data_IF_077673707957
#
_entry.id   IF_077673707957
#
_cell.length_a   1.000
_cell.length_b   1.000
_cell.length_c   1.000
_cell.angle_alpha   90.00
_cell.angle_beta   90.00
_cell.angle_gamma   90.00
#
_symmetry.space_group_name_H-M   'P 1'
#
loop_
_entity.id
_entity.type
_entity.pdbx_description
1 polymer ?
#
# COMPACT_ATOMS: atom_id res chain seq x y z
N UNK A 1 13.52 15.39 -25.29
CA UNK A 1 12.27 14.52 -24.76
C UNK A 1 12.51 13.95 -23.41
N UNK A 2 12.72 14.68 -22.05
CA UNK A 2 12.44 14.91 -20.80
C UNK A 2 11.58 14.66 -19.48
N UNK A 3 10.31 15.16 -19.98
CA UNK A 3 9.64 15.91 -18.75
C UNK A 3 8.02 15.05 -18.87
N UNK A 4 8.61 14.14 -19.83
CA UNK A 4 6.96 12.72 -19.88
C UNK A 4 7.34 12.38 -18.75
N UNK A 5 8.31 11.21 -18.65
CA UNK A 5 8.08 10.14 -17.83
C UNK A 5 7.42 10.28 -16.07
N UNK A 6 8.21 11.22 -15.72
CA UNK A 6 7.66 12.26 -14.15
C UNK A 6 6.61 12.25 -13.88
N UNK A 7 5.76 13.09 -15.12
CA UNK A 7 4.72 13.25 -14.62
C UNK A 7 3.67 12.49 -14.67
N UNK A 8 3.59 11.66 -16.04
CA UNK A 8 2.67 9.99 -16.05
C UNK A 8 2.53 9.66 -15.40
N UNK A 9 3.87 9.02 -14.48
CA UNK A 9 3.97 8.75 -13.38
C UNK A 9 3.19 8.73 -11.86
N UNK A 10 3.61 10.05 -11.73
CA UNK A 10 2.91 10.34 -10.72
C UNK A 10 1.49 10.66 -10.69
N UNK A 11 1.05 11.45 -11.51
CA UNK A 11 -0.49 11.44 -12.34
C UNK A 11 -1.05 9.85 -11.85
N UNK A 12 -0.28 8.38 -12.41
CA UNK A 12 -0.90 7.32 -11.76
C UNK A 12 -0.63 6.94 -10.56
N UNK A 13 0.35 7.76 -10.17
CA UNK A 13 1.00 7.20 -8.93
C UNK A 13 -0.43 7.40 -7.94
N UNK A 14 -0.86 9.02 -8.05
CA UNK A 14 -1.76 9.63 -7.07
C UNK A 14 -3.13 9.17 -7.37
N UNK A 15 -3.36 8.08 -8.62
CA UNK A 15 -4.58 8.15 -8.98
C UNK A 15 -4.96 6.15 -8.02
N UNK A 16 -3.17 5.68 -8.27
CA UNK A 16 -3.52 4.33 -7.40
C UNK A 16 -3.12 4.10 -5.79
N UNK A 17 -3.07 5.51 -5.50
CA UNK A 17 -3.10 5.27 -3.96
C UNK A 17 -4.92 5.63 -3.50
N UNK A 18 -5.93 5.09 -4.65
CA UNK A 18 -7.32 4.92 -4.20
C UNK A 18 -7.53 3.69 -4.47
N UNK A 19 -7.68 2.66 -3.93
CA UNK A 19 -8.46 1.58 -4.39
C UNK A 19 -9.78 1.79 -3.61
N UNK A 20 -10.94 1.53 -4.50
CA UNK A 20 -12.16 1.65 -3.90
C UNK A 20 -12.56 0.05 -4.24
N UNK A 21 -13.26 -0.30 -2.82
CA UNK A 21 -13.82 -2.00 -3.22
C UNK A 21 -15.43 -1.80 -3.31
N UNK A 22 -15.81 -2.62 -4.61
CA UNK A 22 -17.06 -1.96 -4.80
C UNK A 22 -17.76 -3.07 -3.51
N UNK A 23 -18.64 -1.87 -2.88
CA UNK A 23 -19.63 -2.46 -2.08
C UNK A 23 -20.86 -2.71 -2.94
N UNK A 24 -21.60 -3.77 -2.18
CA UNK A 24 -22.74 -5.05 -2.81
C UNK A 24 -24.24 -3.88 -3.09
N UNK A 25 -24.01 -2.70 -2.66
CA UNK A 25 -24.60 -1.55 -2.58
C UNK A 25 -24.99 -1.04 -4.31
N UNK A 26 -26.45 -0.14 -4.67
CA UNK A 26 -26.14 0.23 -6.10
C UNK A 26 -25.11 0.77 -6.41
N UNK A 27 -23.89 0.70 -7.11
CA UNK A 27 -22.85 1.26 -7.78
C UNK A 27 -23.04 2.72 -8.09
N UNK A 28 -22.94 3.90 -8.10
CA UNK A 28 -22.76 5.00 -8.61
C UNK A 28 -22.00 4.98 -9.89
N UNK A 29 -22.41 5.89 -10.56
CA UNK A 29 -21.58 5.76 -12.01
C UNK A 29 -20.11 6.49 -12.26
N UNK A 30 -20.09 7.40 -10.79
CA UNK A 30 -18.64 7.29 -10.37
C UNK A 30 -17.80 6.51 -9.88
N UNK A 31 -18.62 5.59 -9.49
CA UNK A 31 -18.01 4.09 -8.69
C UNK A 31 -17.04 2.95 -9.49
N UNK A 32 -18.10 2.92 -10.58
CA UNK A 32 -17.98 2.23 -11.84
C UNK A 32 -17.00 2.77 -12.44
N UNK A 33 -17.03 4.42 -12.60
CA UNK A 33 -16.06 4.42 -13.50
C UNK A 33 -14.53 4.33 -12.88
N UNK A 34 -14.45 4.54 -11.50
CA UNK A 34 -13.47 4.49 -10.91
C UNK A 34 -13.16 3.11 -10.80
N UNK A 35 -13.56 2.43 -10.16
CA UNK A 35 -13.23 0.65 -10.64
C UNK A 35 -13.16 0.34 -11.90
N UNK A 36 -13.43 0.81 -12.80
CA UNK A 36 -13.26 0.58 -14.22
C UNK A 36 -12.17 1.18 -14.20
N UNK A 37 -11.03 2.34 -14.42
CA UNK A 37 -10.56 2.37 -14.09
C UNK A 37 -8.86 1.80 -13.52
N UNK A 38 -9.57 1.63 -12.17
CA UNK A 38 -8.79 0.70 -11.25
C UNK A 38 -8.07 -0.30 -11.69
N UNK A 39 -9.26 -1.04 -12.08
CA UNK A 39 -8.75 -2.11 -12.89
C UNK A 39 -7.80 -2.67 -13.94
N UNK A 40 -8.28 -1.56 -14.62
CA UNK A 40 -7.29 -1.42 -15.89
C UNK A 40 -5.82 -1.05 -15.54
N UNK A 41 -6.12 -0.29 -14.73
CA UNK A 41 -4.31 0.40 -14.28
C UNK A 41 -3.65 -0.98 -13.24
N UNK A 42 -4.31 -1.90 -12.53
CA UNK A 42 -3.76 -2.78 -11.87
C UNK A 42 -3.13 -4.41 -13.12
N UNK A 43 -3.70 -4.11 -14.36
CA UNK A 43 -3.19 -4.82 -15.39
C UNK A 43 -2.08 -4.69 -15.62
N UNK A 44 -1.90 -3.21 -16.14
CA UNK A 44 -0.66 -2.64 -16.22
C UNK A 44 0.43 -2.50 -15.37
N UNK A 45 0.04 -2.29 -14.15
CA UNK A 45 1.10 -2.47 -12.96
C UNK A 45 1.83 -3.49 -12.87
N UNK A 46 0.93 -4.68 -12.99
CA UNK A 46 1.52 -5.94 -13.02
C UNK A 46 2.69 -6.54 -13.94
N UNK A 47 2.52 -6.18 -15.26
CA UNK A 47 3.38 -6.19 -16.27
C UNK A 47 4.38 -5.03 -16.08
N UNK A 48 4.40 -4.25 -15.99
CA UNK A 48 5.44 -3.42 -15.25
C UNK A 48 6.23 -3.81 -14.45
N UNK A 49 5.62 -4.19 -13.26
CA UNK A 49 6.67 -4.84 -11.67
C UNK A 49 7.09 -6.04 -12.20
N UNK A 50 6.45 -6.73 -13.21
CA UNK A 50 7.66 -8.33 -13.90
C UNK A 50 9.06 -7.82 -14.44
N UNK A 51 9.00 -6.77 -15.28
CA UNK A 51 10.27 -6.12 -15.85
C UNK A 51 10.68 -5.41 -14.52
N UNK A 52 9.94 -4.64 -13.78
CA UNK A 52 11.04 -3.93 -12.85
C UNK A 52 11.77 -5.10 -11.82
N UNK A 53 11.12 -5.78 -11.53
CA UNK A 53 11.62 -7.03 -10.87
C UNK A 53 13.12 -7.20 -11.60
N UNK A 54 13.08 -7.64 -12.63
CA UNK A 54 14.11 -8.30 -13.48
C UNK A 54 15.00 -7.19 -13.18
N UNK A 55 14.77 -6.07 -13.51
CA UNK A 55 15.91 -4.86 -13.79
C UNK A 55 16.36 -4.33 -12.34
N UNK A 56 15.48 -4.53 -11.28
CA UNK A 56 16.33 -4.34 -9.81
C UNK A 56 16.85 -5.73 -9.74
N UNK A 57 16.69 -6.97 -9.80
CA UNK A 57 17.80 -8.31 -9.82
C UNK A 57 19.48 -8.06 -10.68
N UNK A 58 19.32 -7.52 -11.70
CA UNK A 58 20.44 -7.07 -12.52
C UNK A 58 20.89 -5.69 -11.91
N UNK A 59 20.29 -4.97 -11.49
CA UNK A 59 20.62 -3.76 -10.83
C UNK A 59 21.77 -4.45 -9.57
N UNK A 60 20.98 -4.99 -9.15
CA UNK A 60 21.72 -5.91 -7.05
C UNK A 60 23.03 -6.77 -7.79
N UNK A 61 22.92 -7.02 -9.13
CA UNK A 61 24.35 -7.61 -9.45
C UNK A 61 25.49 -7.02 -9.60
N UNK A 62 25.72 -5.61 -9.51
CA UNK A 62 26.36 -4.81 -10.39
C UNK A 62 27.20 -4.42 -9.30
N UNK A 63 28.91 -4.69 -9.86
CA UNK A 63 29.65 -4.68 -8.82
C UNK A 63 29.50 -3.52 -7.97
N UNK A 64 29.07 -2.21 -8.37
CA UNK A 64 29.74 -0.78 -7.62
C UNK A 64 28.13 -1.14 -6.84
N UNK A 65 27.17 -1.89 -7.24
CA UNK A 65 25.87 -1.34 -6.40
C UNK A 65 26.22 -2.49 -5.04
N UNK A 66 26.83 -3.52 -5.20
CA UNK A 66 27.39 -4.51 -4.29
C UNK A 66 28.22 -4.12 -3.29
N UNK A 67 29.26 -2.98 -3.77
CA UNK A 67 30.00 -2.63 -2.96
C UNK A 67 29.33 -1.59 -1.96
N UNK A 68 28.24 -0.66 -2.61
CA UNK A 68 27.81 0.03 -1.94
C UNK A 68 28.02 1.11 -1.28
N UNK A 69 29.68 2.05 -1.47
CA UNK A 69 30.61 2.42 -0.60
C UNK A 69 30.26 3.62 -0.37
N UNK A 70 29.23 4.32 -1.27
CA UNK A 70 28.56 6.01 -0.66
C UNK A 70 27.31 5.61 0.13
N UNK A 71 27.05 6.72 0.74
CA UNK A 71 25.91 6.93 0.81
C UNK A 71 24.86 6.77 -0.13
N UNK A 72 24.88 7.13 -1.14
CA UNK A 72 23.10 7.50 -1.67
C UNK A 72 23.64 6.03 -2.98
N UNK A 73 24.63 5.76 -3.32
CA UNK A 73 24.66 4.20 -3.49
C UNK A 73 23.99 2.83 -3.07
N UNK A 74 24.20 2.93 -1.08
CA UNK A 74 23.94 2.33 0.18
C UNK A 74 22.71 2.49 0.12
N UNK A 75 21.72 3.93 0.28
CA UNK A 75 20.20 3.90 -0.01
C UNK A 75 19.53 3.31 -1.44
N UNK A 76 19.66 3.68 -2.34
CA UNK A 76 19.32 3.26 -3.70
C UNK A 76 19.43 1.80 -3.86
N UNK A 77 20.59 0.50 -3.45
CA UNK A 77 20.75 -0.58 -2.82
C UNK A 77 19.83 -1.02 -2.15
N UNK A 78 19.76 -0.07 -1.28
CA UNK A 78 18.56 -0.95 0.06
C UNK A 78 16.84 -0.74 -0.60
N UNK A 79 16.73 0.43 -1.28
CA UNK A 79 15.59 1.03 -1.22
C UNK A 79 14.90 -1.01 -2.53
N UNK A 80 16.31 -0.83 -3.44
CA UNK A 80 15.83 -2.12 -4.58
C UNK A 80 15.65 -3.11 -3.99
N UNK A 81 16.74 -3.57 -2.55
CA UNK A 81 16.57 -4.97 -1.98
C UNK A 81 15.07 -4.66 -1.26
N UNK A 82 14.48 -3.81 -1.08
CA UNK A 82 13.55 -3.25 -0.26
C UNK A 82 11.81 -3.74 -1.10
N UNK A 83 12.01 -3.07 -2.19
CA UNK A 83 11.45 -3.18 -3.55
C UNK A 83 11.25 -5.04 -3.70
N UNK A 84 12.28 -5.66 -4.24
CA UNK A 84 12.53 -7.46 -4.02
C UNK A 84 11.63 -8.00 -3.13
N UNK A 85 11.72 -7.68 -2.22
CA UNK A 85 11.77 -8.27 -0.48
C UNK A 85 10.60 -8.45 0.01
N UNK A 86 9.64 -6.89 -0.65
CA UNK A 86 8.19 -6.66 -0.63
C UNK A 86 7.69 -7.44 -2.39
N UNK A 87 8.70 -7.81 -2.90
CA UNK A 87 7.82 -8.16 -4.10
C UNK A 87 6.49 -9.51 -4.42
N UNK A 88 7.27 -10.40 -4.09
CA UNK A 88 6.20 -11.66 -4.18
C UNK A 88 4.91 -11.51 -2.58
N UNK A 89 5.06 -10.99 -1.91
CA UNK A 89 4.24 -10.68 -0.54
C UNK A 89 3.46 -9.70 -1.75
N UNK A 90 3.37 -8.31 -2.22
CA UNK A 90 2.47 -7.44 -2.55
C UNK A 90 2.01 -8.49 -3.92
N UNK A 91 2.57 -9.01 -4.59
CA UNK A 91 2.33 -10.14 -5.72
C UNK A 91 0.95 -10.91 -5.57
N UNK A 92 1.11 -11.46 -4.38
CA UNK A 92 0.17 -12.46 -3.37
C UNK A 92 -1.39 -11.95 -3.14
N UNK A 93 -1.26 -10.57 -3.12
CA UNK A 93 -2.36 -10.16 -2.97
C UNK A 93 -2.66 -9.28 -4.34
N UNK A 94 -2.25 -9.32 -5.14
CA UNK A 94 -2.85 -8.42 -6.47
C UNK A 94 -2.87 -6.86 -6.31
N UNK A 95 -1.28 -6.32 -5.33
CA UNK A 95 -1.00 -5.25 -5.03
C UNK A 95 -0.06 -4.61 -5.97
N UNK A 96 -0.07 -4.70 -7.94
CA UNK A 96 0.99 -4.76 -8.74
C UNK A 96 1.23 -3.06 -8.82
N UNK A 97 -0.14 -1.84 -8.66
CA UNK A 97 0.14 -0.72 -8.51
C UNK A 97 0.72 -0.21 -7.40
N UNK A 98 1.16 -0.53 -6.33
CA UNK A 98 1.66 -0.36 -5.20
C UNK A 98 3.14 -0.81 -5.77
N UNK A 99 3.38 -2.02 -6.25
CA UNK A 99 4.88 -2.31 -6.99
C UNK A 99 5.38 -1.63 -7.52
N UNK A 100 4.26 -0.96 -8.90
CA UNK A 100 4.54 0.29 -9.36
C UNK A 100 5.34 1.54 -8.61
N UNK A 101 4.20 1.77 -7.26
CA UNK A 101 4.82 2.85 -7.00
C UNK A 101 5.58 3.33 -6.32
N UNK A 102 6.24 1.51 -5.71
CA UNK A 102 7.24 1.66 -4.97
C UNK A 102 9.15 1.91 -5.82
N UNK A 103 8.95 0.62 -6.77
CA UNK A 103 9.86 1.07 -7.54
C UNK A 103 10.40 2.11 -8.85
N UNK A 104 9.01 3.23 -8.94
CA UNK A 104 9.50 4.26 -9.70
C UNK A 104 10.04 5.64 -8.39
N UNK A 105 9.32 5.45 -7.42
CA UNK A 105 9.60 6.24 -6.04
C UNK A 105 11.37 6.17 -6.04
N UNK A 106 11.87 5.14 -6.03
CA UNK A 106 12.45 4.28 -6.07
C UNK A 106 14.09 5.03 -6.78
N UNK A 107 13.45 5.09 -7.99
CA UNK A 107 14.22 5.27 -9.36
C UNK A 107 13.81 6.54 -10.26
N UNK A 108 12.82 7.50 -10.09
CA UNK A 108 12.55 8.46 -10.64
C UNK A 108 13.32 9.84 -10.46
N UNK A 109 13.53 10.13 -9.06
CA UNK A 109 14.43 10.91 -8.67
C UNK A 109 15.68 11.05 -9.17
N UNK A 110 16.34 9.96 -9.81
CA UNK A 110 17.76 10.29 -10.86
C UNK A 110 17.38 10.76 -12.19
N UNK A 111 15.96 10.65 -12.73
CA UNK A 111 15.69 11.30 -13.55
C UNK A 111 14.95 12.33 -13.91
N UNK A 112 15.08 13.54 -12.58
CA UNK A 112 14.30 14.13 -12.48
C UNK A 112 15.19 15.40 -12.60
N UNK A 113 16.70 15.60 -11.98
CA UNK A 113 17.83 16.30 -11.62
C UNK A 113 18.52 16.06 -12.62
N UNK A 114 18.59 15.97 -13.75
CA UNK A 114 19.42 15.81 -14.90
C UNK A 114 19.78 17.23 -15.07
N UNK A 115 21.06 18.18 -15.20
CA UNK A 115 22.29 17.89 -15.08
C UNK A 115 22.61 17.76 -13.92
N UNK A 116 23.08 16.75 -13.71
CA UNK A 116 23.82 16.71 -12.25
C UNK A 116 25.41 16.46 -12.32
N UNK A 117 26.29 16.87 -11.26
CA UNK A 117 27.57 16.41 -11.47
C UNK A 117 28.10 15.39 -10.58
N UNK A 118 26.83 14.84 -9.84
CA UNK A 118 27.22 13.66 -8.67
C UNK A 118 27.77 12.58 -9.26
N UNK A 119 28.84 11.97 -9.50
CA UNK A 119 29.25 11.06 -9.77
C UNK A 119 28.55 9.19 -10.07
N UNK A 120 28.48 9.19 -8.82
CA UNK A 120 27.08 8.33 -7.72
C UNK A 120 25.71 8.42 -8.77
N UNK A 121 25.08 9.63 -8.93
CA UNK A 121 24.08 9.54 -9.27
C UNK A 121 23.85 9.82 -11.26
N UNK A 122 25.09 10.11 -11.59
CA UNK A 122 25.51 9.91 -12.72
C UNK A 122 25.98 8.04 -13.35
N UNK A 123 26.36 7.54 -12.49
CA UNK A 123 26.33 6.60 -12.59
C UNK A 123 25.18 5.57 -12.64
N UNK A 124 24.19 5.58 -11.71
CA UNK A 124 22.64 5.28 -11.27
C UNK A 124 21.91 5.16 -12.64
N UNK A 125 21.75 6.66 -13.19
CA UNK A 125 21.03 6.68 -14.71
C UNK A 125 21.36 5.72 -15.33
N UNK A 126 23.28 5.60 -15.50
CA UNK A 126 24.17 4.44 -16.90
C UNK A 126 23.22 3.80 -16.58
N UNK A 127 23.22 3.37 -15.54
CA UNK A 127 23.12 1.51 -15.53
C UNK A 127 21.17 1.58 -15.59
N UNK A 128 20.67 2.63 -15.11
CA UNK A 128 19.44 2.61 -15.36
C UNK A 128 19.32 2.81 -17.24
N UNK A 129 19.36 3.36 -17.91
CA UNK A 129 19.80 3.32 -18.89
C UNK A 129 20.19 2.11 -19.67
N UNK A 130 21.01 1.51 -19.52
CA UNK A 130 21.59 0.50 -19.51
C UNK A 130 21.07 -0.92 -19.86
N UNK A 131 19.91 -0.86 -18.77
CA UNK A 131 19.05 -1.48 -18.48
C UNK A 131 17.87 -1.56 -19.03
N UNK A 132 17.18 -0.30 -20.28
CA UNK A 132 16.31 0.20 -20.86
C UNK A 132 15.13 0.56 -19.74
N UNK A 133 15.33 0.79 -19.07
CA UNK A 133 14.23 1.60 -18.01
C UNK A 133 13.33 2.40 -18.44
N UNK A 134 13.95 3.47 -19.61
CA UNK A 134 13.37 4.52 -20.46
C UNK A 134 11.86 3.74 -21.55
N UNK A 135 12.48 2.84 -22.20
CA UNK A 135 11.84 1.88 -22.30
C UNK A 135 10.50 1.02 -21.81
N UNK A 136 10.84 0.52 -20.64
CA UNK A 136 9.86 0.13 -19.89
C UNK A 136 8.78 1.12 -19.70
N UNK A 137 9.34 2.58 -19.05
CA UNK A 137 8.39 3.25 -18.88
C UNK A 137 7.81 4.13 -20.05
N UNK A 138 8.43 4.49 -21.04
CA UNK A 138 7.46 4.74 -22.24
C UNK A 138 6.63 3.07 -23.03
N UNK A 139 6.84 2.28 -22.63
CA UNK A 139 5.85 1.03 -22.71
C UNK A 139 4.59 1.47 -21.96
N UNK A 140 5.15 1.50 -20.60
CA UNK A 140 3.41 1.81 -19.85
C UNK A 140 2.85 3.05 -20.33
N UNK A 141 3.42 4.20 -20.64
CA UNK A 141 2.88 5.42 -20.93
C UNK A 141 2.12 4.93 -22.07
N UNK A 142 2.19 4.64 -23.23
CA UNK A 142 1.49 3.93 -24.16
C UNK A 142 0.59 3.07 -23.72
N UNK A 143 0.71 2.29 -23.27
CA UNK A 143 -0.60 1.35 -23.17
C UNK A 143 -1.63 2.02 -22.28
N UNK A 144 -1.29 3.37 -21.44
CA UNK A 144 -1.94 4.09 -20.31
C UNK A 144 -2.48 5.12 -21.94
N UNK A 145 -1.83 5.96 -22.30
CA UNK A 145 -2.58 6.85 -23.84
C UNK A 145 -3.73 6.11 -24.16
N UNK A 146 -3.43 4.48 -24.40
CA UNK A 146 -4.45 3.74 -25.74
C UNK A 146 -5.43 3.42 -24.60
N UNK A 147 -5.57 2.90 -23.32
CA UNK A 147 -6.33 3.35 -22.54
C UNK A 147 -7.49 4.03 -22.31
N UNK A 148 -7.10 5.25 -21.94
CA UNK A 148 -7.60 6.63 -22.13
C UNK A 148 -8.48 6.76 -22.75
N UNK A 149 -7.76 7.14 -24.56
CA UNK A 149 -8.57 7.36 -25.54
C UNK A 149 -9.13 6.56 -26.03
N UNK A 150 -9.02 4.78 -26.08
CA UNK A 150 -10.11 3.60 -26.69
C UNK A 150 -11.15 2.88 -25.80
N UNK A 151 -10.58 3.23 -24.29
CA UNK A 151 -11.79 2.27 -23.22
C UNK A 151 -12.21 3.29 -22.59
N UNK A 152 -10.89 4.51 -21.94
CA UNK A 152 -11.63 4.84 -20.71
C UNK A 152 -12.88 6.17 -21.13
N UNK A 153 -12.57 6.66 -21.82
CA UNK A 153 -13.73 8.12 -22.45
C UNK A 153 -15.15 6.87 -23.43
N UNK A 154 -14.73 6.01 -24.00
CA UNK A 154 -16.14 5.50 -23.96
C UNK A 154 -16.58 4.94 -22.85
N UNK A 155 -15.93 4.16 -22.11
CA UNK A 155 -16.80 4.07 -20.59
C UNK A 155 -17.58 5.27 -19.96
N UNK A 156 -16.68 6.61 -20.17
CA UNK A 156 -17.34 7.76 -20.13
C UNK A 156 -18.76 8.09 -20.09
N UNK A 157 -18.43 7.93 -21.68
CA UNK A 157 -19.52 8.45 -22.83
C UNK A 157 -21.24 7.38 -22.20
N UNK A 158 -20.65 6.01 -21.89
CA UNK A 158 -21.86 4.78 -21.74
C UNK A 158 -22.41 5.71 -20.61
N UNK A 159 -22.00 5.88 -19.29
CA UNK A 159 -22.56 6.60 -17.72
C UNK A 159 -22.78 7.89 -17.67
N UNK A 160 -22.33 8.64 -18.59
CA UNK A 160 -22.73 10.11 -19.03
C UNK A 160 -24.02 10.47 -18.80
N UNK A 161 -25.17 9.87 -18.90
CA UNK A 161 -26.93 10.18 -18.98
C UNK A 161 -27.05 9.77 -17.55
N UNK A 162 -26.44 8.88 -16.31
CA UNK A 162 -26.78 8.36 -15.17
C UNK A 162 -25.99 9.71 -14.42
N UNK A 163 -24.64 10.25 -14.92
CA UNK A 163 -24.06 11.18 -14.45
C UNK A 163 -24.65 12.93 -14.37
N UNK A 164 -25.71 12.78 -15.61
CA UNK A 164 -25.98 14.54 -15.61
C UNK A 164 -27.51 13.72 -14.99
N UNK A 165 -27.90 12.48 -14.70
CA UNK A 165 -29.28 12.73 -13.99
C UNK A 165 -28.51 12.82 -12.70
N UNK A 166 -27.41 12.36 -12.18
CA UNK A 166 -27.08 12.43 -10.86
C UNK A 166 -26.72 14.37 -10.42
N UNK A 167 -27.16 14.52 -9.39
CA UNK A 167 -27.10 16.35 -9.12
C UNK A 167 -26.18 16.90 -8.37
N UNK A 168 -25.02 16.11 -7.79
CA UNK A 168 -24.41 15.90 -6.87
C UNK A 168 -23.29 16.95 -7.27
N UNK A 169 -22.51 17.42 -6.37
CA UNK A 169 -21.26 18.02 -6.58
C UNK A 169 -19.84 17.59 -7.42
N UNK A 170 -19.82 16.23 -6.84
CA UNK A 170 -19.13 15.42 -7.65
C UNK A 170 -19.43 14.81 -8.97
N UNK A 171 -20.66 14.69 -9.42
CA UNK A 171 -20.95 14.01 -10.69
C UNK A 171 -20.98 15.65 -11.64
N UNK A 172 -21.38 16.91 -11.84
CA UNK A 172 -21.07 17.61 -11.69
C UNK A 172 -19.25 18.31 -11.86
N UNK A 173 -18.94 18.23 -11.18
CA UNK A 173 -17.27 18.67 -11.43
C UNK A 173 -16.64 17.39 -12.30
N UNK A 174 -17.54 16.25 -12.28
CA UNK A 174 -16.72 15.11 -13.15
C UNK A 174 -17.00 14.84 -14.68
N UNK A 175 -17.90 15.46 -14.72
CA UNK A 175 -18.98 16.08 -16.60
C UNK A 175 -17.97 17.56 -16.54
N UNK A 176 -17.61 18.19 -15.71
CA UNK A 176 -16.56 19.50 -16.33
C UNK A 176 -15.77 18.73 -16.44
N UNK A 177 -15.46 18.26 -15.79
CA UNK A 177 -13.56 17.71 -15.70
C UNK A 177 -13.38 16.93 -17.59
N UNK A 178 -14.32 16.26 -17.23
CA UNK A 178 -14.30 14.98 -19.19
C UNK A 178 -14.60 16.52 -20.00
N UNK A 179 -15.69 17.72 -20.23
CA UNK A 179 -15.30 18.24 -21.22
C UNK A 179 -14.15 18.86 -21.41
N UNK A 180 -13.36 19.81 -20.25
CA UNK A 180 -12.11 19.51 -20.07
C UNK A 180 -10.60 18.45 -21.04
N UNK A 181 -11.06 17.62 -20.51
CA UNK A 181 -10.57 16.62 -21.35
C UNK A 181 -10.33 16.41 -22.99
N UNK A 182 -11.76 16.50 -23.03
CA UNK A 182 -12.48 16.39 -24.55
C UNK A 182 -11.33 17.80 -25.63
N UNK A 183 -11.38 18.55 -25.03
CA UNK A 183 -10.14 19.58 -25.39
C UNK A 183 -8.25 19.87 -25.25
N UNK A 184 -7.98 18.42 -24.48
CA UNK A 184 -6.70 18.51 -24.73
C UNK A 184 -6.35 17.88 -25.42
N UNK A 185 -5.24 18.86 -26.45
CA UNK A 185 -4.95 18.27 -27.47
C UNK A 185 -3.33 17.44 -27.17
N UNK A 186 -2.53 17.76 -26.26
CA UNK A 186 -1.69 17.57 -25.57
C UNK A 186 -1.32 17.05 -24.57
N UNK A 187 -0.23 15.98 -24.50
CA UNK A 187 -0.01 14.89 -23.65
C UNK A 187 0.68 16.13 -21.67
N UNK A 188 0.82 17.17 -22.04
CA UNK A 188 0.77 18.10 -20.42
C UNK A 188 -0.51 18.79 -20.18
N UNK A 189 -1.49 18.44 -21.00
CA UNK A 189 -2.50 18.62 -20.75
C UNK A 189 -3.71 17.59 -20.13
N UNK A 190 -3.78 16.53 -20.59
CA UNK A 190 -4.13 15.38 -19.82
C UNK A 190 -3.64 14.65 -18.72
N UNK A 191 -2.03 15.02 -18.16
CA UNK A 191 -1.57 15.03 -17.14
C UNK A 191 -1.91 15.41 -16.53
N UNK A 192 -2.51 16.32 -16.62
CA UNK A 192 -3.00 17.72 -15.51
C UNK A 192 -4.30 17.61 -14.75
N UNK A 193 -4.94 17.28 -15.92
CA UNK A 193 -6.43 16.56 -15.88
C UNK A 193 -6.34 15.27 -14.59
N UNK A 194 -5.49 14.30 -14.97
CA UNK A 194 -5.82 13.26 -15.00
C UNK A 194 -5.09 13.10 -12.80
N UNK A 195 -3.87 14.34 -12.77
CA UNK A 195 -3.16 14.78 -11.51
C UNK A 195 -4.81 14.49 -10.53
N UNK A 196 -5.90 15.69 -11.51
CA UNK A 196 -6.96 15.91 -10.41
C UNK A 196 -7.84 14.88 -10.24
N UNK A 197 -7.66 13.86 -11.17
CA UNK A 197 -9.08 12.45 -11.29
C UNK A 197 -10.04 12.30 -10.02
N UNK A 198 -8.85 11.69 -9.21
CA UNK A 198 -9.11 11.06 -7.78
C UNK A 198 -10.03 12.39 -6.95
N UNK A 199 -9.73 13.31 -7.08
CA UNK A 199 -9.70 14.74 -6.42
C UNK A 199 -11.64 14.87 -6.82
N UNK A 200 -12.20 14.70 -8.03
CA UNK A 200 -12.75 15.13 -8.77
C UNK A 200 -13.99 13.80 -8.66
N UNK A 201 -13.48 12.93 -8.90
CA UNK A 201 -14.56 11.65 -8.65
C UNK A 201 -14.65 10.86 -7.18
N UNK A 202 -14.05 11.72 -6.71
CA UNK A 202 -14.12 10.95 -4.69
C UNK A 202 -14.74 12.23 -3.80
N UNK A 203 -15.17 11.90 -2.95
CA UNK A 203 -15.37 13.05 -1.93
C UNK A 203 -14.35 13.01 -1.17
N UNK A 204 -14.91 14.50 -0.36
CA UNK A 204 -13.26 14.24 0.96
C UNK A 204 -13.16 13.29 1.84
N UNK A 205 -14.33 12.92 1.69
CA UNK A 205 -14.38 11.94 2.97
C UNK A 205 -13.99 10.52 2.51
N UNK A 206 -14.53 10.05 0.94
CA UNK A 206 -13.70 9.17 0.73
C UNK A 206 -12.37 8.96 0.35
N UNK A 207 -11.82 10.34 0.32
CA UNK A 207 -10.28 10.63 0.05
C UNK A 207 -9.60 10.14 1.55
N UNK A 208 -10.00 10.42 2.04
CA UNK A 208 -9.64 10.64 3.82
C UNK A 208 -9.43 8.57 3.95
N UNK A 209 -10.59 8.23 3.75
CA UNK A 209 -10.99 6.84 3.92
C UNK A 209 -10.29 6.12 3.14
N UNK A 210 -9.61 6.15 1.84
CA UNK A 210 -8.91 5.41 1.12
C UNK A 210 -7.37 5.87 1.72
N UNK A 211 -6.75 6.65 2.22
CA UNK A 211 -5.99 7.14 2.97
C UNK A 211 -5.70 6.12 3.90
N UNK A 212 -6.82 6.15 5.06
CA UNK A 212 -6.37 5.37 5.87
C UNK A 212 -6.35 3.88 5.78
N UNK A 213 -7.13 3.66 5.07
CA UNK A 213 -7.17 1.95 4.87
C UNK A 213 -5.90 1.59 3.84
N UNK A 214 -5.38 2.25 2.83
CA UNK A 214 -4.27 2.19 2.31
C UNK A 214 -2.85 1.96 3.55
N UNK A 215 -2.92 3.06 4.27
CA UNK A 215 -2.28 2.66 5.22
C UNK A 215 -2.20 1.95 5.99
N UNK A 216 -2.86 1.55 6.51
CA UNK A 216 -3.59 0.41 7.54
C UNK A 216 -3.26 -0.85 6.56
N UNK A 217 -3.62 -1.15 5.03
CA UNK A 217 -3.32 -2.40 4.71
C UNK A 217 -1.55 -2.86 3.95
N UNK A 218 -0.97 -1.63 4.03
CA UNK A 218 0.17 -1.43 4.13
C UNK A 218 1.28 -1.55 5.03
N UNK A 219 0.09 -1.16 6.47
CA UNK A 219 0.74 -1.44 7.41
C UNK A 219 0.53 -3.27 8.08
N UNK A 220 -0.71 -4.08 7.95
CA UNK A 220 -0.61 -5.32 7.96
C UNK A 220 0.12 -6.05 7.04
N UNK A 221 -0.01 -5.44 5.88
CA UNK A 221 0.77 -6.69 5.30
C UNK A 221 2.66 -6.94 5.88
N UNK A 222 3.33 -5.79 5.76
CA UNK A 222 4.40 -5.98 6.40
C UNK A 222 4.44 -6.66 7.82
N UNK A 223 3.65 -6.43 8.58
CA UNK A 223 3.62 -7.34 9.94
C UNK A 223 3.11 -8.97 9.76
N UNK A 224 2.46 -9.13 9.02
CA UNK A 224 1.83 -9.93 8.44
C UNK A 224 2.73 -11.40 8.53
N UNK A 225 3.31 -10.65 7.63
CA UNK A 225 4.60 -10.92 6.64
C UNK A 225 6.21 -11.25 7.60
N UNK A 226 6.12 -10.66 8.76
CA UNK A 226 6.86 -10.70 9.65
C UNK A 226 6.98 -11.51 10.41
N UNK A 227 5.59 -11.70 11.18
CA UNK A 227 5.03 -12.58 11.31
C UNK A 227 4.82 -13.97 11.25
N UNK A 228 4.73 -14.34 10.22
CA UNK A 228 5.09 -15.38 9.02
C UNK A 228 6.44 -15.58 9.18
N UNK A 229 7.60 -14.57 9.21
CA UNK A 229 8.85 -15.14 8.98
C UNK A 229 9.07 -15.46 10.47
N UNK A 230 8.71 -14.75 11.33
CA UNK A 230 9.43 -15.51 12.85
C UNK A 230 8.72 -17.13 13.12
N UNK A 231 7.33 -17.22 12.62
CA UNK A 231 6.50 -18.19 12.81
C UNK A 231 7.29 -19.75 12.41
N UNK A 232 8.12 -19.17 11.09
CA UNK A 232 8.55 -19.90 10.28
C UNK A 232 9.78 -20.51 10.83
N UNK A 233 10.46 -18.91 11.36
CA UNK A 233 12.29 -19.93 12.00
C UNK A 233 11.83 -20.22 13.05
N UNK A 234 10.72 -19.93 13.98
CA UNK A 234 10.27 -20.56 15.23
C UNK A 234 10.42 -21.92 14.84
N UNK A 235 9.36 -22.82 13.84
CA UNK A 235 9.54 -24.37 13.95
C UNK A 235 10.45 -24.81 13.56
N UNK A 236 11.79 -24.16 13.12
CA UNK A 236 13.03 -24.50 12.72
C UNK A 236 13.73 -24.37 14.03
N UNK A 237 13.12 -24.38 14.91
CA UNK A 237 14.48 -24.42 15.88
C UNK A 237 14.72 -25.31 16.63
N UNK A 238 15.79 -25.38 17.18
CA UNK A 238 16.28 -26.95 18.00
C UNK A 238 15.38 -26.94 19.46
N UNK A 239 15.34 -25.50 20.08
CA UNK A 239 14.60 -25.25 21.04
C UNK A 239 13.30 -25.86 21.53
N UNK A 240 12.37 -26.01 20.17
CA UNK A 240 11.48 -26.45 20.02
C UNK A 240 11.32 -28.26 20.58
N UNK A 241 12.13 -28.48 20.09
CA UNK A 241 12.80 -30.21 21.14
C UNK A 241 12.50 -30.16 22.67
N UNK A 242 12.91 -28.68 23.10
CA UNK A 242 13.14 -29.30 24.73
C UNK A 242 11.77 -29.33 25.49
N UNK A 243 10.32 -28.56 24.72
CA UNK A 243 9.16 -29.02 24.95
C UNK A 243 8.54 -30.25 25.57
N UNK A 244 7.77 -30.72 26.26
CA UNK A 244 7.19 -32.08 26.45
C UNK A 244 6.43 -32.48 24.72
N UNK A 245 6.32 -33.49 24.56
CA UNK A 245 5.51 -34.36 23.13
C UNK A 245 4.44 -33.47 22.98
N UNK A 246 3.39 -33.71 24.07
CA UNK A 246 1.99 -33.16 23.60
C UNK A 246 2.08 -31.84 23.62
N UNK A 247 2.49 -31.01 24.45
CA UNK A 247 2.76 -29.53 24.43
C UNK A 247 3.37 -28.83 22.77
N UNK A 248 4.42 -29.47 22.30
CA UNK A 248 4.90 -29.68 21.24
C UNK A 248 4.03 -29.95 19.98
N UNK A 249 3.48 -30.74 20.37
CA UNK A 249 2.43 -30.87 18.88
C UNK A 249 1.39 -30.05 19.08
N UNK A 250 0.73 -29.62 19.81
CA UNK A 250 -0.35 -28.49 19.43
C UNK A 250 0.52 -27.15 19.42
N UNK A 251 1.87 -26.82 20.07
CA UNK A 251 1.98 -25.82 19.61
C UNK A 251 2.54 -25.53 17.85
N UNK A 252 3.68 -26.78 17.28
CA UNK A 252 3.95 -26.92 15.91
C UNK A 252 2.21 -26.76 15.14
N UNK A 253 1.50 -27.13 15.77
CA UNK A 253 -0.07 -27.39 15.16
C UNK A 253 -0.85 -25.69 14.74
N UNK A 254 -0.63 -25.23 16.41
CA UNK A 254 -1.24 -23.88 15.91
C UNK A 254 -0.25 -22.58 15.17
N UNK A 255 0.98 -23.05 15.02
CA UNK A 255 2.00 -22.04 14.36
C UNK A 255 1.18 -22.29 12.83
N UNK A 256 1.28 -23.95 12.25
CA UNK A 256 1.28 -24.46 10.96
C UNK A 256 -0.23 -23.90 10.64
N UNK A 257 -1.09 -23.14 11.22
CA UNK A 257 -2.34 -23.46 10.76
C UNK A 257 -2.69 -21.90 10.95
N UNK A 258 -1.67 -21.07 11.18
CA UNK A 258 -1.55 -19.44 11.18
C UNK A 258 -0.59 -19.66 9.85
N UNK A 259 0.97 -20.05 9.69
CA UNK A 259 1.01 -20.12 8.19
C UNK A 259 0.51 -20.73 7.36
N UNK A 260 -0.04 -21.62 7.50
CA UNK A 260 -0.78 -22.19 6.00
C UNK A 260 -2.01 -20.99 6.04
N UNK A 261 -2.60 -20.00 7.36
CA UNK A 261 -3.72 -19.70 6.26
C UNK A 261 -2.82 -18.18 6.11
N UNK A 262 -1.92 -17.37 5.97
CA UNK A 262 -1.28 -16.96 5.46
C UNK A 262 -1.07 -17.55 4.16
N UNK A 263 -0.17 -18.44 3.84
CA UNK A 263 -0.43 -19.08 1.99
C UNK A 263 -1.21 -19.05 1.48
N UNK A 264 -2.40 -19.20 2.29
CA UNK A 264 -3.60 -19.48 1.22
C UNK A 264 -4.72 -18.30 1.12
N UNK A 265 -4.20 -17.30 1.98
CA UNK A 265 -4.83 -15.82 1.68
C UNK A 265 -4.59 -14.79 0.81
N UNK A 266 -5.00 -14.60 -0.57
CA UNK A 266 -5.09 -13.68 -1.25
C UNK A 266 -6.12 -12.44 -1.30
N UNK A 267 -6.90 -12.55 -0.06
CA UNK A 267 -7.97 -11.44 0.71
C UNK A 267 -7.06 -10.48 1.05
N UNK A 268 -6.43 -8.99 0.56
CA UNK A 268 -6.01 -8.18 1.10
C UNK A 268 -7.21 -7.80 2.46
N UNK A 269 -8.20 -7.70 2.43
CA UNK A 269 -9.40 -7.55 3.31
C UNK A 269 -9.59 -8.31 4.71
N UNK A 270 -8.74 -9.45 4.64
CA UNK A 270 -8.52 -10.84 5.67
C UNK A 270 -7.30 -10.60 6.09
N UNK A 271 -6.18 -9.91 5.78
CA UNK A 271 -4.84 -9.63 6.62
C UNK A 271 -5.28 -8.92 8.16
N UNK A 272 -5.97 -8.69 8.58
CA UNK A 272 -6.17 -8.01 10.04
C UNK A 272 -6.61 -9.57 10.27
N UNK A 273 -7.62 -10.62 10.06
CA UNK A 273 -8.14 -11.79 10.55
C UNK A 273 -6.63 -12.43 10.53
N UNK A 274 -5.59 -12.63 9.96
CA UNK A 274 -4.43 -12.99 10.17
C UNK A 274 -3.64 -12.98 11.27
N UNK A 275 -3.73 -11.32 11.54
CA UNK A 275 -3.50 -10.42 12.26
C UNK A 275 -3.42 -11.34 13.71
N UNK A 276 -4.67 -11.24 13.86
CA UNK A 276 -5.62 -11.98 14.82
C UNK A 276 -5.32 -13.17 15.04
N UNK A 277 -4.84 -14.11 14.21
CA UNK A 277 -4.94 -15.42 14.29
C UNK A 277 -3.57 -15.44 14.91
N UNK A 278 -2.30 -14.80 14.68
CA UNK A 278 -1.05 -14.74 15.22
C UNK A 278 -0.95 -14.15 16.79
N UNK A 279 -2.41 -13.50 17.08
CA UNK A 279 -1.88 -12.53 18.04
C UNK A 279 -2.76 -13.71 19.41
N UNK A 280 -4.12 -14.29 18.75
CA UNK A 280 -4.95 -15.00 19.73
C UNK A 280 -3.72 -16.35 19.45
N UNK A 281 -3.81 -17.01 18.70
CA UNK A 281 -3.04 -18.60 18.37
C UNK A 281 -1.97 -18.61 18.80
N UNK A 282 -1.01 -17.46 18.65
CA UNK A 282 0.58 -17.84 19.34
C UNK A 282 1.22 -16.63 20.45
N UNK A 283 0.58 -15.50 20.09
CA UNK A 283 1.17 -14.39 21.07
C UNK A 283 -0.01 -14.95 23.02
N UNK A 284 -0.87 -14.78 22.63
CA UNK A 284 -1.87 -14.77 23.72
C UNK A 284 -1.59 -16.27 24.60
N UNK A 285 -1.84 -17.70 23.77
CA UNK A 285 -1.49 -18.54 23.68
C UNK A 285 -0.16 -19.16 24.70
N UNK A 286 0.86 -18.56 24.21
CA UNK A 286 2.20 -18.82 24.39
C UNK A 286 3.57 -17.95 24.88
N UNK A 287 3.20 -16.83 24.66
CA UNK A 287 3.94 -15.74 24.84
C UNK A 287 4.15 -14.75 25.94
N UNK A 288 2.64 -14.27 25.90
CA UNK A 288 2.07 -13.53 27.02
C UNK A 288 1.51 -14.43 28.50
N UNK A 289 1.02 -16.03 28.03
CA UNK A 289 0.33 -16.66 28.76
C UNK A 289 1.30 -16.96 29.97
N UNK A 290 0.96 -16.81 31.65
CA UNK A 290 1.14 -16.57 32.29
C UNK A 290 0.92 -18.47 33.15
N UNK A 291 -0.35 -18.87 32.45
CA UNK A 291 -0.29 -19.63 33.29
C UNK A 291 0.26 -21.25 32.49
N UNK A 292 1.12 -21.49 31.82
CA UNK A 292 1.88 -21.83 31.37
C UNK A 292 2.84 -22.71 32.68
N UNK A 293 3.30 -23.56 32.54
CA UNK A 293 4.28 -24.41 33.19
C UNK A 293 5.76 -23.32 33.05
N UNK A 294 6.12 -22.81 34.35
CA UNK A 294 7.11 -22.28 34.17
C UNK A 294 8.57 -22.28 33.68
N UNK A 295 9.22 -23.78 33.53
CA UNK A 295 10.04 -24.35 32.53
C UNK A 295 9.58 -24.17 30.79
N UNK A 296 8.09 -24.27 30.32
CA UNK A 296 7.99 -23.93 29.22
C UNK A 296 8.11 -22.41 28.70
N UNK A 297 7.59 -21.35 29.95
CA UNK A 297 7.42 -19.80 29.76
C UNK A 297 9.17 -19.70 29.26
N UNK A 298 10.01 -20.47 30.08
CA UNK A 298 11.16 -20.02 30.01
C UNK A 298 12.16 -20.10 28.62
N UNK A 299 11.57 -21.44 27.99
CA UNK A 299 12.06 -22.39 26.81
C UNK A 299 11.25 -21.30 25.23
N UNK A 300 9.95 -20.93 25.87
CA UNK A 300 9.52 -20.12 24.72
C UNK A 300 9.74 -18.64 24.76
N UNK A 301 10.14 -17.78 26.03
CA UNK A 301 10.55 -16.59 25.94
C UNK A 301 11.78 -16.62 25.52
N UNK A 302 12.96 -17.50 25.55
CA UNK A 302 14.08 -17.38 24.80
C UNK A 302 13.64 -17.77 23.34
N UNK A 303 13.19 -18.31 22.66
CA UNK A 303 12.52 -18.79 21.47
C UNK A 303 12.06 -17.94 20.45
N UNK A 304 10.96 -17.53 21.43
CA UNK A 304 10.24 -15.79 20.49
C UNK A 304 11.27 -15.04 20.58
N UNK A 305 12.40 -14.27 21.36
CA UNK A 305 13.31 -13.58 21.73
C UNK A 305 14.59 -13.24 20.52
N UNK A 306 14.80 -15.48 20.74
CA UNK A 306 16.53 -15.13 19.37
C UNK A 306 15.79 -14.87 18.06
N UNK A 307 14.35 -15.22 17.51
CA UNK A 307 13.75 -14.80 16.39
C UNK A 307 13.09 -13.22 16.48
N UNK A 308 13.91 -12.70 17.27
CA UNK A 308 13.01 -11.15 17.29
C UNK A 308 12.26 -10.58 17.76
N UNK A 309 11.41 -11.35 18.28
CA UNK A 309 9.43 -11.05 18.43
C UNK A 309 9.93 -10.10 19.55
N UNK A 310 10.35 -9.85 20.70
CA UNK A 310 10.00 -8.40 21.29
C UNK A 310 10.58 -7.06 20.54
N UNK A 311 11.45 -7.28 19.73
CA UNK A 311 11.40 -6.03 19.04
C UNK A 311 10.51 -5.72 17.89
N UNK A 312 10.77 -6.82 17.41
CA UNK A 312 9.09 -6.31 15.85
C UNK A 312 7.94 -5.95 16.86
N UNK A 313 7.50 -6.51 18.02
CA UNK A 313 6.18 -5.88 18.74
C UNK A 313 6.43 -4.24 19.47
N UNK A 314 7.71 -4.12 19.83
CA UNK A 314 7.83 -2.59 19.86
C UNK A 314 7.71 -1.85 18.58
N UNK A 315 8.47 -2.31 17.68
CA UNK A 315 8.75 -1.51 16.43
C UNK A 315 7.47 -1.48 16.00
N UNK A 316 6.78 -2.62 16.00
CA UNK A 316 4.51 -2.25 15.72
C UNK A 316 4.09 -1.27 15.82
N UNK A 317 4.12 -1.45 18.13
CA UNK A 317 3.28 -0.41 18.66
C UNK A 317 3.96 1.01 18.21
N UNK A 318 5.43 1.16 18.49
CA UNK A 318 5.37 2.73 17.79
C UNK A 318 5.33 3.19 16.35
N UNK A 319 5.43 2.07 15.66
CA UNK A 319 5.11 2.83 14.14
C UNK A 319 3.32 2.88 14.10
N UNK A 320 2.49 1.77 14.49
CA UNK A 320 1.18 1.98 14.89
C UNK A 320 0.94 3.60 15.18
N UNK A 321 1.09 3.91 16.26
CA UNK A 321 1.01 4.78 17.14
C UNK A 321 1.53 5.95 16.67
N UNK A 322 2.62 6.18 15.97
CA UNK A 322 3.14 7.07 14.90
C UNK A 322 2.44 7.57 13.66
N UNK A 323 1.77 6.26 13.31
CA UNK A 323 0.44 6.71 12.14
C UNK A 323 -0.69 7.40 12.56
N UNK A 324 -1.44 7.09 13.88
CA UNK A 324 -2.61 7.31 14.79
C UNK A 324 -2.25 8.79 14.83
N UNK A 325 -1.03 9.01 15.81
CA UNK A 325 -1.61 10.31 16.65
C UNK A 325 -0.59 11.50 15.52
N UNK A 326 0.18 11.13 14.91
CA UNK A 326 1.15 12.14 13.98
C UNK A 326 0.02 12.16 12.30
N UNK A 327 0.28 11.02 11.87
CA UNK A 327 0.46 10.85 10.47
C UNK A 327 -1.48 11.24 9.95
N UNK A 328 -2.61 10.05 10.49
CA UNK A 328 -3.92 10.44 10.41
C UNK A 328 -4.53 11.48 11.12
N UNK A 329 -3.51 11.66 12.55
CA UNK A 329 -4.28 13.17 12.78
C UNK A 329 -4.34 14.85 12.65
N UNK A 330 -2.68 14.61 11.22
CA UNK A 330 -2.78 15.52 10.49
C UNK A 330 -3.92 15.67 9.39
N UNK A 331 -4.13 14.13 8.71
CA UNK A 331 -4.87 13.62 7.50
C UNK A 331 -6.30 14.69 7.87
N UNK A 332 -6.58 14.00 9.11
CA UNK A 332 -7.97 14.65 9.48
C UNK A 332 -8.57 16.11 9.95
N UNK A 333 -7.42 16.70 10.35
CA UNK A 333 -7.21 18.15 10.43
C UNK A 333 -7.41 18.72 8.60
N UNK A 334 -6.52 18.33 7.77
CA UNK A 334 -7.08 18.68 6.18
C UNK A 334 -7.90 18.54 5.97
N UNK A 335 -8.54 17.20 6.34
CA UNK A 335 -9.89 16.92 5.66
C UNK A 335 -11.46 17.74 6.58
N UNK A 336 -11.07 18.46 7.56
CA UNK A 336 -12.05 19.14 7.93
C UNK A 336 -12.03 20.58 7.67
N UNK A 337 -10.73 21.19 7.46
CA UNK A 337 -10.48 21.86 6.50
C UNK A 337 -11.22 22.18 5.13
N UNK A 338 -10.89 21.09 4.43
CA UNK A 338 -11.42 20.63 3.41
C UNK A 338 -13.23 20.93 2.85
N UNK A 339 -13.79 20.80 3.86
CA UNK A 339 -15.65 20.50 3.51
C UNK A 339 -15.82 21.91 3.86
N UNK A 340 -17.27 22.34 3.20
CA UNK A 340 -18.02 23.28 3.05
C UNK A 340 -18.98 23.25 4.39
N UNK A 341 -19.56 24.47 4.57
CA UNK A 341 -20.82 23.92 5.81
C UNK A 341 -21.42 23.28 5.63
N UNK A 342 -22.15 22.99 4.90
CA UNK A 342 -23.00 21.88 3.81
C UNK A 342 -22.60 20.64 4.24
N UNK A 343 -21.43 20.51 3.46
CA UNK A 343 -20.81 18.78 3.66
C UNK A 343 -20.37 18.72 4.84
N UNK A 344 -19.54 19.56 5.82
CA UNK A 344 -19.56 19.73 7.46
C UNK A 344 -20.61 19.21 8.38
N UNK A 345 -21.94 19.70 7.70
CA UNK A 345 -23.19 19.51 8.57
C UNK A 345 -23.33 17.84 8.29
N UNK A 346 -23.68 17.27 7.12
CA UNK A 346 -23.78 16.22 6.46
C UNK A 346 -22.85 15.27 7.16
N UNK A 347 -21.57 15.34 6.99
CA UNK A 347 -20.20 14.54 7.71
C UNK A 347 -20.30 14.68 8.93
N UNK A 348 -21.05 15.32 9.69
CA UNK A 348 -20.95 15.56 10.95
C UNK A 348 -20.83 13.98 11.79
N UNK A 349 -21.61 13.45 11.98
CA UNK A 349 -21.61 11.76 13.07
C UNK A 349 -20.29 10.82 12.33
N UNK A 350 -19.91 11.32 10.96
CA UNK A 350 -18.23 10.60 10.89
C UNK A 350 -17.25 11.68 11.32
N UNK A 351 -17.43 12.82 11.47
CA UNK A 351 -16.10 13.57 11.85
C UNK A 351 -16.44 13.72 13.38
N UNK A 352 -17.65 13.19 14.28
CA UNK A 352 -17.54 13.41 15.77
C UNK A 352 -16.80 11.73 16.05
N UNK A 353 -16.70 10.82 15.52
CA UNK A 353 -16.51 9.69 15.49
C UNK A 353 -15.18 9.62 15.44
N UNK A 354 -14.24 10.14 14.88
CA UNK A 354 -13.06 10.35 14.84
C UNK A 354 -12.22 11.13 15.41
N UNK A 355 -12.99 12.50 16.26
CA UNK A 355 -12.88 12.96 17.28
C UNK A 355 -12.82 12.86 18.63
N UNK A 356 -13.88 11.41 18.74
CA UNK A 356 -13.86 10.67 20.09
C UNK A 356 -13.06 9.55 19.91
N UNK A 357 -12.18 9.43 18.91
CA UNK A 357 -10.86 8.43 18.17
C UNK A 357 -9.58 9.13 19.03
N UNK A 358 -9.69 10.13 18.63
CA UNK A 358 -8.90 11.14 19.32
C UNK A 358 -8.47 11.22 20.42
N UNK A 359 -9.83 11.44 20.99
CA UNK A 359 -9.65 12.37 22.28
C UNK A 359 -9.28 10.72 23.45
N UNK A 360 -9.47 9.87 22.81
CA UNK A 360 -8.98 8.50 23.70
C UNK A 360 -8.01 8.66 24.70
N UNK A 361 -7.68 8.16 25.88
CA UNK A 361 -6.22 8.61 26.24
C UNK A 361 -5.96 6.48 26.29
N UNK A 362 -6.58 5.78 26.02
CA UNK A 362 -6.45 4.07 26.24
C UNK A 362 -5.91 3.66 24.42
N UNK A 363 -4.41 3.41 24.25
CA UNK A 363 -4.07 3.02 22.87
C UNK A 363 -4.66 2.33 22.43
N UNK A 364 -5.04 0.99 23.64
CA UNK A 364 -5.29 -0.19 22.90
C UNK A 364 -6.69 -0.01 22.43
N UNK A 365 -7.80 1.03 23.15
CA UNK A 365 -8.87 1.35 22.28
C UNK A 365 -9.04 2.20 21.23
N UNK A 366 -8.03 2.64 21.07
CA UNK A 366 -7.70 4.02 20.05
C UNK A 366 -7.31 2.38 19.05
N UNK A 367 -7.16 1.77 18.79
CA UNK A 367 -6.44 0.51 17.83
C UNK A 367 -7.97 -0.02 17.65
N UNK A 368 -8.42 -0.71 18.40
CA UNK A 368 -9.57 -1.33 18.45
C UNK A 368 -10.71 -0.49 17.54
N UNK A 369 -10.86 0.79 18.06
CA UNK A 369 -11.79 1.85 17.04
C UNK A 369 -11.47 1.98 15.66
N UNK A 370 -10.25 2.12 15.22
CA UNK A 370 -9.69 2.57 13.96
C UNK A 370 -9.97 1.10 13.81
N UNK A 371 -9.49 0.15 14.00
CA UNK A 371 -9.66 -1.35 13.41
C UNK A 371 -11.17 -1.62 13.01
N UNK A 372 -12.30 -1.46 13.69
CA UNK A 372 -13.54 -1.31 13.50
C UNK A 372 -13.77 -0.62 11.96
N UNK A 373 -13.06 0.73 12.08
CA UNK A 373 -13.40 1.85 11.01
C UNK A 373 -12.61 0.75 9.43
N UNK A 374 -11.32 0.50 9.86
CA UNK A 374 -11.28 -0.83 8.66
C UNK A 374 -11.89 -1.29 8.26
N UNK A 375 -12.31 -2.23 8.81
CA UNK A 375 -13.72 -3.21 8.91
C UNK A 375 -15.09 -3.00 7.88
N UNK A 376 -15.13 -1.74 8.10
CA UNK A 376 -16.32 -0.91 7.74
C UNK A 376 -16.22 -0.22 6.35
N UNK A 377 -15.17 -0.06 5.90
CA UNK A 377 -14.67 0.54 4.96
C UNK A 377 -13.76 -0.18 3.82
#
# INVERSE_FOLDING_TARGET
MKLLYTALIWGLIQLLMSQTLATTELISANDKLLLYYENNLELFAKEFSDKAKAISEKILLDSIIQKAKTPLIKEFKNNLTKYLNNYDLYKHFDLNNELLIQFITTTMQYYQQEPTTNKDFQYIIKLLRKLRYDELCNEYEMKFQKFIKEKFLQKFEELKQELLNDQSKQSRALLSWYNDLQECRNYKCYYNLFQKFTSVIMSPVNHFLTYIRNKLENFFIIYSNHAYSISKAILTDPAVGQLSPAFREQFVKDINEFLSSCENNHDIRKLYNLLQLFRINILEKYFHNKDIKMMYQIVLKNLFNNHNLSEFLSDYEWKFNMFIDTDLLQKFQELKASLDEEEFRQERPFIERFEYVFSMTNQTQKVEQLEMVYIWV
#
